data_IF_548612571641
#
_entry.id   IF_548612571641
#
_cell.length_a   1.000
_cell.length_b   1.000
_cell.length_c   1.000
_cell.angle_alpha   90.00
_cell.angle_beta   90.00
_cell.angle_gamma   90.00
#
_symmetry.space_group_name_H-M   'P 1'
#
loop_
_entity.id
_entity.type
_entity.pdbx_description
1 polymer ?
#
# COMPACT_ATOMS: atom_id res chain seq x y z
N UNK A 1 8.09 -1.33 -10.55
CA UNK A 1 8.72 -0.56 -9.33
C UNK A 1 8.05 -0.90 -8.37
N UNK A 2 8.29 -1.40 -6.66
CA UNK A 2 7.12 -1.03 -5.66
C UNK A 2 8.02 -0.74 -4.40
N UNK A 3 7.34 0.49 -4.17
CA UNK A 3 8.10 1.43 -2.94
C UNK A 3 6.95 2.06 -1.81
N UNK A 4 7.09 1.68 -0.49
CA UNK A 4 6.74 2.35 0.27
C UNK A 4 6.51 3.78 0.53
N UNK A 5 5.10 4.61 0.03
CA UNK A 5 5.33 5.66 -0.17
C UNK A 5 4.82 6.43 1.02
N UNK A 6 5.20 7.75 1.42
CA UNK A 6 5.31 8.73 2.72
C UNK A 6 3.89 9.48 2.30
N UNK A 7 3.24 9.14 3.49
CA UNK A 7 1.43 10.07 3.68
C UNK A 7 1.62 11.31 3.40
N UNK A 8 2.81 12.69 3.21
CA UNK A 8 2.67 13.70 3.09
C UNK A 8 2.94 14.35 1.53
N UNK A 9 3.34 13.28 0.51
CA UNK A 9 3.55 13.27 -0.63
C UNK A 9 2.32 13.72 -1.74
N UNK A 10 2.45 14.67 -2.42
CA UNK A 10 1.58 15.35 -3.39
C UNK A 10 1.67 13.90 -4.46
N UNK A 11 -0.01 13.58 -4.69
CA UNK A 11 0.01 12.20 -5.56
C UNK A 11 -1.67 13.60 -6.72
N UNK A 12 -1.36 12.53 -7.85
CA UNK A 12 -2.34 13.67 -8.75
C UNK A 12 -2.98 12.81 -9.37
N UNK A 13 -4.45 12.50 -9.44
CA UNK A 13 -5.52 11.38 -10.03
C UNK A 13 -6.41 12.29 -10.63
N UNK A 14 -6.72 11.54 -12.02
CA UNK A 14 -7.46 12.14 -13.06
C UNK A 14 -8.93 12.38 -12.01
N UNK A 15 -9.26 11.53 -11.42
CA UNK A 15 -11.07 12.01 -11.24
C UNK A 15 -10.85 13.34 -9.89
N UNK A 16 -9.92 13.24 -9.17
CA UNK A 16 -9.70 14.39 -7.95
C UNK A 16 -8.89 15.16 -8.10
N UNK A 17 -8.26 15.41 -8.99
CA UNK A 17 -7.45 16.45 -8.89
C UNK A 17 -5.68 16.10 -8.19
N UNK A 18 -5.04 17.17 -7.82
CA UNK A 18 -4.03 16.96 -7.41
C UNK A 18 -4.06 17.06 -5.65
N UNK A 19 -3.92 16.10 -5.03
CA UNK A 19 -4.00 15.84 -3.49
C UNK A 19 -2.59 15.05 -2.43
N UNK A 20 -2.61 15.71 -1.40
CA UNK A 20 -2.08 14.89 -0.13
C UNK A 20 -2.60 13.07 -0.77
N UNK A 21 -1.78 12.51 -0.53
CA UNK A 21 -1.69 11.17 -0.64
C UNK A 21 -2.84 10.26 0.73
N UNK A 22 -2.32 10.82 2.23
CA UNK A 22 -3.56 10.43 3.05
C UNK A 22 -4.90 10.94 2.27
N UNK A 23 -4.77 12.35 1.92
CA UNK A 23 -6.35 12.77 2.31
C UNK A 23 -7.09 11.93 0.42
N UNK A 24 -5.89 11.56 -0.19
CA UNK A 24 -6.48 10.52 -1.84
C UNK A 24 -6.84 9.84 -1.01
N UNK A 25 -5.98 8.74 -0.47
CA UNK A 25 -6.68 7.48 0.55
C UNK A 25 -7.81 7.66 1.54
N UNK A 26 -7.81 8.60 2.19
CA UNK A 26 -8.82 8.76 2.66
C UNK A 26 -10.05 8.67 2.32
N UNK A 27 -10.06 9.25 0.99
CA UNK A 27 -11.50 9.28 -0.42
C UNK A 27 -11.77 8.20 -0.54
N UNK A 28 -11.10 7.39 -0.84
CA UNK A 28 -11.22 6.24 -1.44
C UNK A 28 -12.09 4.35 -0.21
N UNK A 29 -12.53 4.30 -0.64
CA UNK A 29 -13.59 3.08 0.39
C UNK A 29 -12.58 1.86 0.06
N UNK A 30 -12.39 0.83 0.62
CA UNK A 30 -12.04 -0.15 0.81
C UNK A 30 -12.52 -1.25 -0.49
N UNK A 31 -11.82 -1.65 -1.11
CA UNK A 31 -12.42 -2.47 -2.56
C UNK A 31 -12.37 -3.83 -2.29
N UNK A 32 -11.26 -4.44 -1.41
CA UNK A 32 -11.00 -6.01 -1.02
C UNK A 32 -10.95 -5.69 0.67
N UNK A 33 -11.08 -7.13 0.73
CA UNK A 33 -10.89 -7.12 2.54
C UNK A 33 -10.55 -8.71 2.34
N UNK A 34 -9.42 -9.07 3.62
CA UNK A 34 -8.72 -10.59 3.36
C UNK A 34 -8.60 -10.76 5.00
N UNK A 35 -9.03 -11.49 5.83
CA UNK A 35 -8.10 -12.03 7.07
C UNK A 35 -7.26 -12.93 6.81
N UNK A 36 -6.05 -12.06 7.74
CA UNK A 36 -4.25 -12.65 7.47
C UNK A 36 -4.41 -12.80 9.11
N UNK A 37 -3.87 -14.35 9.26
CA UNK A 37 -2.91 -14.85 10.47
C UNK A 37 -1.74 -13.84 10.40
N UNK A 38 -1.39 -13.04 11.43
CA UNK A 38 0.01 -12.40 11.83
C UNK A 38 0.50 -13.56 12.48
N UNK A 39 1.45 -14.53 11.80
CA UNK A 39 2.31 -15.69 12.27
C UNK A 39 3.37 -15.26 13.45
N UNK A 40 3.62 -13.80 13.43
CA UNK A 40 4.70 -13.28 14.62
C UNK A 40 3.93 -13.74 15.64
N UNK A 41 2.33 -12.67 15.77
CA UNK A 41 1.51 -12.30 16.70
C UNK A 41 0.68 -13.04 17.52
N UNK A 42 0.53 -14.84 16.26
CA UNK A 42 -0.45 -15.22 16.62
C UNK A 42 -2.30 -14.84 16.50
N UNK A 43 -2.06 -13.69 15.68
CA UNK A 43 -3.26 -12.78 15.96
C UNK A 43 -4.12 -12.64 14.00
N UNK A 44 -5.41 -12.99 15.07
CA UNK A 44 -6.34 -12.65 13.44
C UNK A 44 -6.18 -11.21 13.08
N UNK A 45 -5.94 -10.94 11.76
CA UNK A 45 -5.82 -9.32 11.28
C UNK A 45 -6.66 -9.54 10.28
N UNK A 46 -7.48 -8.32 9.80
CA UNK A 46 -9.08 -7.61 9.21
C UNK A 46 -7.94 -6.27 8.49
N UNK A 47 -7.35 -7.40 7.36
CA UNK A 47 -7.06 -6.49 6.08
C UNK A 47 -7.95 -5.82 5.06
N UNK A 48 -8.24 -4.37 4.95
CA UNK A 48 -8.64 -3.67 3.75
C UNK A 48 -8.33 -3.03 2.83
N UNK A 49 -8.38 -3.16 1.63
CA UNK A 49 -7.52 -2.97 0.51
C UNK A 49 -7.87 -1.99 -0.45
N UNK A 50 -7.95 -0.73 -0.86
CA UNK A 50 -8.48 -0.25 -2.10
C UNK A 50 -7.07 0.25 -2.82
N UNK A 51 -7.05 0.28 -4.25
CA UNK A 51 -6.10 0.66 -5.34
C UNK A 51 -6.52 1.81 -6.19
N UNK A 52 -5.79 3.02 -6.59
CA UNK A 52 -6.55 3.87 -7.55
C UNK A 52 -5.18 3.79 -8.74
N UNK A 53 -5.25 4.58 -10.00
CA UNK A 53 -4.08 4.91 -10.48
C UNK A 53 -3.86 6.59 -10.29
N UNK A 54 -2.72 6.75 -9.85
CA UNK A 54 -1.85 8.15 -9.84
C UNK A 54 -1.01 8.22 -10.80
N UNK A 55 -0.71 9.54 -10.94
CA UNK A 55 0.72 9.93 -11.43
C UNK A 55 0.89 11.22 -10.68
N UNK A 56 2.54 11.19 -10.84
CA UNK A 56 3.09 11.93 -9.95
C UNK A 56 3.24 12.80 -10.66
N UNK A 57 3.16 14.62 -9.86
CA UNK A 57 3.65 16.24 -10.41
C UNK A 57 5.08 16.09 -10.64
N UNK A 58 5.25 15.28 -10.67
CA UNK A 58 7.09 15.90 -11.30
C UNK A 58 7.11 14.65 -12.91
N UNK A 59 6.20 13.78 -12.98
CA UNK A 59 5.77 12.96 -14.08
C UNK A 59 4.92 12.33 -14.22
N UNK A 60 4.89 13.37 -15.05
CA UNK A 60 2.48 13.10 -15.64
C UNK A 60 2.68 12.23 -16.94
N UNK A 61 3.45 11.93 -17.38
CA UNK A 61 3.43 10.83 -18.41
C UNK A 61 3.63 9.21 -18.12
N UNK A 62 3.81 9.03 -16.66
CA UNK A 62 4.12 7.89 -15.83
C UNK A 62 2.64 7.20 -14.79
N UNK A 63 2.12 6.75 -15.50
CA UNK A 63 0.64 5.77 -14.76
C UNK A 63 1.59 5.07 -13.47
N UNK A 64 0.79 5.60 -12.58
CA UNK A 64 1.27 4.67 -11.25
C UNK A 64 -0.14 4.15 -10.89
N UNK A 65 0.45 3.31 -9.91
CA UNK A 65 -1.00 2.66 -9.10
C UNK A 65 -0.86 2.96 -7.39
N UNK A 66 -1.49 3.63 -7.14
CA UNK A 66 -1.60 3.42 -5.62
C UNK A 66 -2.10 2.16 -4.71
N UNK A 67 -1.51 1.34 -4.01
CA UNK A 67 -2.53 0.50 -3.20
C UNK A 67 -1.77 0.90 -1.76
N UNK A 68 -3.35 0.99 -1.24
CA UNK A 68 -3.82 1.36 -0.09
C UNK A 68 -3.86 0.27 1.06
N UNK A 69 -3.63 -0.30 1.74
CA UNK A 69 -3.49 -1.49 2.87
C UNK A 69 -3.77 -0.56 4.18
N UNK A 70 -4.64 -1.16 4.34
CA UNK A 70 -5.55 -0.61 5.78
C UNK A 70 -5.67 -1.88 6.80
N UNK A 71 -5.47 -1.59 8.24
CA UNK A 71 -6.44 -2.30 8.87
C UNK A 71 -7.29 -2.37 9.40
N UNK A 72 -8.30 -2.90 9.56
CA UNK A 72 -10.09 -2.60 9.79
C UNK A 72 -9.71 -2.61 11.56
N UNK A 73 -9.31 -2.78 12.40
CA UNK A 73 -9.26 -2.41 13.78
C UNK A 73 -8.16 -1.52 14.11
N UNK A 74 -7.51 -0.64 12.94
CA UNK A 74 -6.79 0.40 13.14
C UNK A 74 -5.68 0.39 14.37
N UNK A 75 -5.60 -1.17 14.35
CA UNK A 75 -3.95 -0.92 15.10
C UNK A 75 -2.82 -0.58 14.37
N UNK A 76 -2.58 -0.21 13.09
CA UNK A 76 -1.29 0.28 12.55
C UNK A 76 -2.03 1.29 11.32
N UNK A 77 -0.72 1.84 11.50
CA UNK A 77 -0.97 2.92 10.40
C UNK A 77 -1.01 2.53 8.77
N UNK A 78 -1.96 3.41 8.39
CA UNK A 78 -2.76 2.56 7.26
C UNK A 78 -0.88 2.52 6.29
N UNK A 79 -0.74 1.48 5.37
CA UNK A 79 0.57 1.27 4.73
C UNK A 79 -0.28 1.57 2.57
N UNK A 80 0.74 2.84 2.88
CA UNK A 80 0.86 3.43 0.88
C UNK A 80 1.92 2.47 0.36
N UNK A 81 1.47 1.75 -0.71
CA UNK A 81 2.24 1.45 -1.96
C UNK A 81 1.97 1.73 -3.33
N UNK A 82 3.61 2.20 -3.85
CA UNK A 82 3.20 3.11 -4.79
C UNK A 82 4.12 2.07 -5.84
N UNK A 83 3.39 1.82 -7.14
CA UNK A 83 4.33 0.75 -7.87
C UNK A 83 3.56 1.37 -9.53
N UNK A 84 4.75 0.94 -10.53
CA UNK A 84 4.14 1.00 -11.69
C UNK A 84 3.53 0.48 -12.79
N UNK A 85 3.39 -0.89 -11.38
CA UNK A 85 2.49 -1.89 -12.53
C UNK A 85 0.96 -1.45 -12.17
N UNK A 86 0.20 -1.38 -13.69
CA UNK A 86 -1.33 -1.33 -13.60
C UNK A 86 -2.03 -2.67 -12.96
N UNK A 87 -2.92 -1.80 -11.70
CA UNK A 87 -3.87 -2.84 -10.75
C UNK A 87 -5.09 -2.35 -11.06
N UNK A 88 -5.65 -3.43 -11.86
CA UNK A 88 -7.13 -3.06 -12.16
C UNK A 88 -7.70 -4.19 -11.36
N UNK A 89 -7.52 -5.46 -10.63
CA UNK A 89 -8.44 -6.35 -10.08
C UNK A 89 -7.34 -6.42 -8.16
N UNK A 90 -8.18 -6.96 -7.62
CA UNK A 90 -8.40 -7.25 -6.33
C UNK A 90 -7.31 -8.29 -6.17
N UNK A 91 -6.35 -9.08 -7.14
CA UNK A 91 -5.75 -10.18 -7.10
C UNK A 91 -4.67 -9.50 -7.13
N UNK A 92 -4.21 -8.46 -8.65
CA UNK A 92 -2.97 -8.19 -8.28
C UNK A 92 -2.94 -6.67 -7.30
N UNK A 93 -3.29 -6.46 -6.71
CA UNK A 93 -3.59 -5.15 -5.62
C UNK A 93 -2.73 -6.13 -4.40
N UNK A 94 -3.13 -7.56 -4.69
CA UNK A 94 -2.89 -8.65 -2.97
C UNK A 94 -1.48 -8.99 -3.39
N UNK A 95 -1.39 -9.58 -4.59
CA UNK A 95 -0.14 -10.14 -5.20
C UNK A 95 1.09 -8.78 -4.90
N UNK A 96 0.95 -8.06 -5.23
CA UNK A 96 1.68 -6.08 -4.76
C UNK A 96 1.85 -6.00 -3.59
N UNK A 97 0.89 -6.50 -2.80
CA UNK A 97 0.94 -6.42 -1.40
C UNK A 97 1.93 -6.98 -0.64
N UNK A 98 1.54 -8.78 -1.44
CA UNK A 98 2.51 -10.02 -0.46
C UNK A 98 3.77 -9.89 -0.92
N UNK A 99 3.99 -9.61 -2.26
CA UNK A 99 5.65 -9.42 -2.59
C UNK A 99 6.26 -8.16 -1.83
N UNK A 100 5.48 -6.80 -1.16
CA UNK A 100 6.29 -6.42 -0.40
C UNK A 100 6.59 -6.74 0.66
N UNK A 101 5.26 -7.39 1.31
CA UNK A 101 5.38 -8.33 2.67
C UNK A 101 6.46 -9.17 2.72
N UNK A 102 6.76 -9.94 1.53
CA UNK A 102 7.91 -10.99 1.46
C UNK A 102 8.98 -10.27 1.68
N UNK A 103 9.43 -8.98 0.89
CA UNK A 103 10.25 -7.89 0.95
C UNK A 103 10.80 -7.21 2.17
N UNK A 104 9.44 -6.38 2.72
CA UNK A 104 9.92 -6.00 4.55
C UNK A 104 10.51 -7.39 5.35
N UNK A 105 9.55 -8.67 5.47
CA UNK A 105 10.18 -9.54 6.05
C UNK A 105 11.57 -9.61 6.02
N UNK A 106 12.17 -9.84 4.78
CA UNK A 106 14.06 -9.75 4.58
C UNK A 106 14.62 -8.73 5.41
N UNK A 107 13.79 -7.92 5.01
CA UNK A 107 14.66 -6.15 6.09
C UNK A 107 14.31 -6.27 7.36
N UNK A 108 13.31 -7.37 7.99
CA UNK A 108 13.30 -7.42 9.21
C UNK A 108 14.46 -8.15 9.79
N UNK A 109 14.50 -9.38 9.25
CA UNK A 109 15.35 -10.57 9.09
C UNK A 109 16.61 -10.23 9.19
N UNK A 110 17.43 -9.36 8.42
CA UNK A 110 18.93 -8.75 8.33
C UNK A 110 18.66 -7.68 9.50
N UNK A 111 17.74 -6.62 9.89
CA UNK A 111 17.72 -5.81 11.05
C UNK A 111 17.92 -6.46 12.21
N UNK A 112 17.39 -7.91 12.48
CA UNK A 112 17.81 -8.90 13.67
C UNK A 112 19.02 -9.37 14.03
N UNK A 113 19.74 -9.58 12.43
CA UNK A 113 21.07 -10.33 12.20
C UNK A 113 21.72 -9.51 12.19
N UNK A 114 21.70 -8.26 12.27
CA UNK A 114 22.60 -7.31 12.81
C UNK A 114 23.33 -6.89 14.24
N UNK A 115 21.91 -7.23 15.35
CA UNK A 115 22.38 -7.06 16.41
C UNK A 115 22.50 -8.30 17.49
N UNK A 116 23.03 -9.19 16.83
CA UNK A 116 23.59 -10.08 17.54
C UNK A 116 25.29 -10.64 17.22
#
# INVERSE_FOLDING_TARGET
>A
FLVRWKKNHLLIHSTKGKKQTHLLARSFKARSKKIVLDSQRKILKSISIAWTQVQHPSFEDINLSLVIVRDTKNYQSPLYLLTSLPVESAKDAWEICHSYMHRWNIEQAFRFAKLS
#
